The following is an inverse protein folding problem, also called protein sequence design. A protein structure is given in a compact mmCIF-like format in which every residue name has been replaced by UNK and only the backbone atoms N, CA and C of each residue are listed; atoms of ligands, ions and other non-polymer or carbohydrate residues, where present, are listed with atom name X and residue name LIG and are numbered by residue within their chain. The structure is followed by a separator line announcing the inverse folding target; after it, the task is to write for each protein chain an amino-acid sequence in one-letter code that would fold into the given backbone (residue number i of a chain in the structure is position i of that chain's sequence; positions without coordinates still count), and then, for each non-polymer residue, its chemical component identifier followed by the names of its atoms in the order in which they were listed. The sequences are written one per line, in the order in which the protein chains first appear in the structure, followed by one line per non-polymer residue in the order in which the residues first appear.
data_IF_585652067447
#
_entry.id   IF_585652067447
#
_cell.length_a   1.000
_cell.length_b   1.000
_cell.length_c   1.000
_cell.angle_alpha   90.00
_cell.angle_beta   90.00
_cell.angle_gamma   90.00
#
_symmetry.space_group_name_H-M   'P 1'
#
loop_
_entity.id
_entity.type
_entity.pdbx_description
1 polymer ?
#
# COMPACT_ATOMS: atom_id res chain seq x y z
N UNK A 1 12.35 -69.63 -13.87
CA UNK A 1 12.49 -68.53 -15.24
C UNK A 1 12.15 -67.14 -14.69
N UNK A 2 12.77 -66.31 -13.76
CA UNK A 2 13.35 -65.35 -14.57
C UNK A 2 12.50 -64.27 -14.78
N UNK A 3 11.79 -63.09 -14.07
CA UNK A 3 12.50 -62.29 -14.15
C UNK A 3 12.90 -61.28 -12.65
N UNK A 4 13.98 -60.85 -12.44
CA UNK A 4 14.21 -60.16 -10.45
C UNK A 4 14.57 -59.01 -11.41
N UNK A 5 13.80 -57.78 -11.16
CA UNK A 5 13.94 -56.43 -11.66
C UNK A 5 14.20 -55.77 -10.23
N UNK A 6 15.60 -55.14 -10.31
CA UNK A 6 16.71 -54.32 -9.18
C UNK A 6 16.55 -53.44 -10.06
N UNK A 7 15.52 -52.43 -9.24
CA UNK A 7 16.06 -50.60 -9.79
C UNK A 7 17.11 -50.72 -8.88
N UNK A 8 18.43 -50.24 -8.99
CA UNK A 8 19.35 -49.71 -8.26
C UNK A 8 19.68 -48.21 -8.57
N UNK A 9 19.45 -47.03 -8.19
CA UNK A 9 19.69 -45.74 -8.47
C UNK A 9 20.60 -45.31 -7.52
N UNK A 10 21.55 -44.71 -8.24
CA UNK A 10 23.12 -44.40 -7.25
C UNK A 10 22.83 -43.03 -6.68
N UNK A 11 23.13 -42.84 -5.09
CA UNK A 11 23.22 -41.32 -4.40
C UNK A 11 23.83 -40.73 -5.28
N UNK A 12 23.15 -39.83 -5.41
CA UNK A 12 23.88 -38.09 -5.91
C UNK A 12 24.28 -37.59 -5.15
N UNK A 13 26.28 -37.34 -5.31
CA UNK A 13 26.69 -36.85 -4.71
C UNK A 13 26.20 -35.35 -3.64
N UNK A 14 25.71 -35.51 -2.19
CA UNK A 14 25.83 -34.15 -1.92
C UNK A 14 27.28 -34.01 -1.58
N UNK A 15 28.31 -32.98 -2.38
CA UNK A 15 29.32 -33.25 -1.71
C UNK A 15 29.99 -31.72 -2.70
N UNK A 16 29.30 -31.23 -3.13
CA UNK A 16 29.89 -29.64 -4.04
C UNK A 16 29.13 -27.74 -3.18
N UNK A 17 28.23 -28.26 -2.10
CA UNK A 17 28.04 -26.51 -1.44
C UNK A 17 28.01 -26.51 -0.19
N UNK A 18 29.59 -27.23 0.45
CA UNK A 18 29.57 -26.55 1.75
C UNK A 18 31.02 -26.32 1.99
N UNK A 19 31.47 -25.58 1.05
CA UNK A 19 33.12 -25.06 0.88
C UNK A 19 33.02 -23.56 0.67
N UNK A 20 32.13 -22.74 0.31
CA UNK A 20 31.90 -21.37 0.75
C UNK A 20 32.25 -20.57 1.84
N UNK A 21 31.49 -20.68 3.02
CA UNK A 21 31.47 -19.92 4.25
C UNK A 21 32.55 -20.63 4.87
N UNK A 22 34.38 -20.13 5.04
CA UNK A 22 35.50 -19.68 5.47
C UNK A 22 36.56 -19.11 5.04
N UNK A 23 36.14 -17.91 4.98
CA UNK A 23 37.08 -16.91 4.89
C UNK A 23 37.24 -16.46 6.00
N UNK A 24 38.16 -16.09 6.87
CA UNK A 24 38.49 -15.38 8.13
C UNK A 24 38.10 -13.98 7.70
N UNK A 25 37.55 -13.13 8.32
CA UNK A 25 37.83 -11.48 8.00
C UNK A 25 39.04 -11.39 9.24
N UNK A 26 39.44 -11.21 8.79
CA UNK A 26 41.09 -10.95 9.67
C UNK A 26 41.94 -9.62 8.55
N UNK A 27 41.34 -8.70 8.29
CA UNK A 27 41.76 -7.52 7.57
C UNK A 27 41.29 -6.10 8.34
N UNK A 28 42.10 -6.16 9.31
CA UNK A 28 42.01 -4.54 10.49
C UNK A 28 43.63 -4.41 11.04
N UNK A 29 44.48 -4.38 10.33
CA UNK A 29 45.75 -3.32 11.07
C UNK A 29 46.99 -3.88 8.85
N UNK A 30 46.84 -2.32 8.68
CA UNK A 30 47.48 -1.51 8.26
C UNK A 30 46.86 -0.01 7.74
N UNK A 31 47.08 0.66 8.22
CA UNK A 31 46.90 2.04 7.88
C UNK A 31 48.04 2.40 7.11
N UNK A 32 48.37 2.78 6.11
CA UNK A 32 49.10 3.70 5.13
C UNK A 32 49.36 2.84 3.90
N UNK A 33 48.35 3.23 3.02
CA UNK A 33 48.34 3.07 1.61
C UNK A 33 47.64 4.02 1.09
N UNK A 34 47.99 4.77 0.01
CA UNK A 34 47.22 5.75 -0.63
C UNK A 34 45.91 5.61 -1.49
N UNK A 35 45.21 6.56 -1.47
CA UNK A 35 43.70 6.87 -1.90
C UNK A 35 43.54 6.16 -3.27
N UNK A 36 44.47 5.75 -3.89
CA UNK A 36 44.83 5.57 -5.61
C UNK A 36 44.46 3.59 -5.46
N UNK A 37 44.73 3.29 -4.43
CA UNK A 37 44.97 1.64 -4.36
C UNK A 37 43.45 1.20 -3.76
N UNK A 38 42.81 1.63 -3.09
CA UNK A 38 41.32 1.41 -2.39
C UNK A 38 40.29 1.06 -3.56
N UNK A 39 40.39 2.12 -4.50
CA UNK A 39 39.36 2.06 -5.48
C UNK A 39 39.59 1.11 -6.80
N UNK A 40 40.86 0.44 -6.65
CA UNK A 40 40.65 -0.50 -7.66
C UNK A 40 40.38 -1.70 -6.78
N UNK A 41 40.72 -1.66 -5.71
CA UNK A 41 40.27 -3.00 -4.59
C UNK A 41 38.78 -3.07 -4.77
N UNK A 42 37.79 -2.13 -4.43
CA UNK A 42 36.47 -1.79 -4.49
C UNK A 42 36.25 -2.11 -5.52
N UNK A 43 36.32 -1.53 -6.72
CA UNK A 43 35.83 -1.81 -7.74
C UNK A 43 36.24 -3.57 -7.89
N UNK A 44 37.02 -4.32 -7.96
CA UNK A 44 37.26 -5.66 -8.19
C UNK A 44 36.41 -6.62 -7.18
N UNK A 45 36.51 -6.15 -6.22
CA UNK A 45 35.47 -6.69 -5.30
C UNK A 45 33.99 -6.54 -5.16
N UNK A 46 33.55 -5.18 -6.35
CA UNK A 46 32.11 -5.13 -6.32
C UNK A 46 32.00 -5.87 -7.74
N UNK A 47 32.58 -6.00 -9.06
CA UNK A 47 33.09 -6.34 -10.17
C UNK A 47 32.60 -8.21 -9.85
N UNK A 48 33.03 -8.71 -8.74
CA UNK A 48 32.98 -10.15 -8.89
C UNK A 48 32.01 -10.44 -8.17
N UNK A 49 31.42 -9.75 -7.11
CA UNK A 49 29.96 -10.13 -6.84
C UNK A 49 28.31 -9.48 -7.79
N UNK A 50 28.61 -8.88 -8.56
CA UNK A 50 27.49 -8.46 -9.65
C UNK A 50 27.48 -10.07 -10.50
N UNK A 51 28.96 -10.50 -11.48
CA UNK A 51 29.42 -11.68 -12.03
C UNK A 51 28.41 -12.92 -11.17
N UNK A 52 28.39 -13.15 -9.70
CA UNK A 52 28.05 -14.17 -9.20
C UNK A 52 26.43 -14.07 -9.18
N UNK A 53 26.05 -12.62 -8.84
CA UNK A 53 24.74 -12.29 -8.99
C UNK A 53 24.06 -12.67 -10.58
N UNK A 54 24.42 -12.54 -11.50
CA UNK A 54 24.11 -12.43 -12.68
C UNK A 54 23.58 -14.00 -13.26
N UNK A 55 25.34 -14.64 -12.53
CA UNK A 55 24.50 -16.12 -13.07
C UNK A 55 23.81 -17.28 -12.10
N UNK A 56 23.73 -16.41 -10.97
CA UNK A 56 22.69 -17.13 -10.22
C UNK A 56 21.16 -16.80 -10.56
N UNK A 57 20.75 -15.44 -11.02
CA UNK A 57 19.66 -14.98 -11.64
C UNK A 57 19.24 -16.21 -12.81
N UNK A 58 20.47 -16.31 -14.22
CA UNK A 58 20.38 -17.03 -15.35
C UNK A 58 20.19 -18.53 -14.91
N UNK A 59 20.68 -19.09 -13.52
CA UNK A 59 20.48 -20.29 -13.54
C UNK A 59 18.91 -21.08 -12.69
N UNK A 60 18.46 -19.62 -12.17
CA UNK A 60 16.98 -19.53 -11.91
C UNK A 60 16.03 -19.50 -13.08
N UNK A 61 16.26 -18.77 -13.85
CA UNK A 61 15.43 -18.93 -15.34
C UNK A 61 15.12 -20.17 -16.12
N UNK A 62 16.72 -20.87 -15.87
CA UNK A 62 16.82 -22.12 -16.48
C UNK A 62 15.60 -22.98 -15.46
N UNK A 63 16.21 -23.26 -14.23
CA UNK A 63 15.00 -23.93 -13.97
C UNK A 63 13.54 -23.51 -13.69
N UNK A 64 13.28 -22.60 -13.47
CA UNK A 64 11.69 -22.09 -13.78
C UNK A 64 10.75 -22.10 -15.29
N UNK A 65 11.98 -22.19 -16.38
CA UNK A 65 11.33 -22.75 -17.25
C UNK A 65 11.33 -24.07 -17.95
N UNK A 66 12.42 -24.77 -17.44
CA UNK A 66 12.15 -25.99 -17.14
C UNK A 66 10.78 -26.99 -16.53
N UNK A 67 10.61 -26.32 -15.45
CA UNK A 67 9.38 -26.47 -14.84
C UNK A 67 7.95 -26.09 -15.08
N UNK A 68 7.99 -25.23 -16.47
CA UNK A 68 6.99 -24.74 -16.99
C UNK A 68 6.91 -25.70 -18.59
N UNK A 69 7.61 -26.32 -19.03
CA UNK A 69 8.21 -27.00 -20.32
C UNK A 69 7.65 -28.40 -19.90
N UNK A 70 6.92 -28.78 -18.94
CA UNK A 70 6.48 -30.70 -19.13
C UNK A 70 5.25 -30.59 -19.92
N UNK A 71 5.18 -31.12 -21.07
CA UNK A 71 4.47 -31.34 -21.67
C UNK A 71 3.17 -32.60 -20.93
N UNK A 72 2.08 -32.65 -20.72
CA UNK A 72 1.28 -33.57 -20.61
C UNK A 72 0.68 -34.41 -21.32
N UNK A 73 1.61 -35.60 -21.58
CA UNK A 73 1.63 -36.86 -23.37
C UNK A 73 0.22 -36.93 -22.92
N UNK A 74 -0.86 -36.87 -23.98
CA UNK A 74 -2.02 -37.56 -24.48
C UNK A 74 -2.74 -38.67 -23.49
N UNK A 75 -3.69 -38.73 -23.54
CA UNK A 75 -4.42 -40.25 -22.92
C UNK A 75 -5.30 -40.42 -24.01
N UNK A 76 -5.74 -40.82 -25.18
CA UNK A 76 -6.94 -41.08 -25.99
C UNK A 76 -7.91 -41.53 -25.37
N UNK A 77 -9.25 -40.85 -24.92
CA UNK A 77 -10.34 -41.19 -24.52
C UNK A 77 -11.89 -41.20 -25.73
N UNK A 78 -12.15 -42.31 -25.99
CA UNK A 78 -12.98 -43.02 -27.11
C UNK A 78 -14.54 -42.29 -26.69
N UNK A 79 -15.38 -41.87 -27.33
CA UNK A 79 -16.86 -41.85 -27.03
C UNK A 79 -17.25 -42.02 -25.35
N UNK A 80 -17.84 -41.43 -24.64
CA UNK A 80 -19.07 -42.03 -24.11
C UNK A 80 -20.08 -40.55 -23.45
N UNK A 81 -21.41 -41.15 -23.28
CA UNK A 81 -22.15 -39.89 -23.31
C UNK A 81 -22.73 -39.00 -22.29
N UNK A 82 -23.21 -37.92 -22.35
CA UNK A 82 -23.16 -36.97 -21.31
C UNK A 82 -23.59 -37.64 -20.12
N UNK A 83 -23.35 -37.69 -19.08
CA UNK A 83 -23.51 -37.71 -17.28
C UNK A 83 -23.90 -36.14 -16.71
N UNK A 84 -24.66 -35.88 -15.88
CA UNK A 84 -24.40 -34.67 -15.33
C UNK A 84 -22.88 -34.76 -14.25
N UNK A 85 -22.83 -33.67 -14.71
CA UNK A 85 -21.59 -32.76 -13.87
C UNK A 85 -22.47 -32.66 -12.49
N UNK A 86 -21.88 -33.01 -11.22
CA UNK A 86 -21.82 -32.87 -9.91
C UNK A 86 -20.69 -32.06 -9.49
N UNK A 87 -20.32 -30.89 -9.28
CA UNK A 87 -19.15 -30.08 -8.56
C UNK A 87 -18.17 -31.25 -7.13
N UNK A 88 -17.38 -31.96 -7.84
CA UNK A 88 -16.58 -32.02 -6.54
C UNK A 88 -15.19 -32.36 -7.12
N UNK A 89 -14.57 -31.37 -7.12
CA UNK A 89 -12.60 -31.12 -7.23
C UNK A 89 -13.00 -30.05 -6.37
N UNK A 90 -12.32 -30.28 -4.84
CA UNK A 90 -11.27 -28.90 -4.36
C UNK A 90 -9.49 -29.15 -5.01
N UNK A 91 -9.47 -28.29 -5.35
CA UNK A 91 -8.34 -27.93 -6.05
C UNK A 91 -8.29 -26.04 -5.86
N UNK A 92 -7.33 -25.60 -5.36
CA UNK A 92 -7.28 -24.74 -4.96
C UNK A 92 -7.26 -23.35 -6.09
N UNK A 93 -8.19 -22.76 -5.85
CA UNK A 93 -8.42 -21.58 -6.61
C UNK A 93 -7.77 -20.76 -6.64
N UNK A 94 -6.64 -20.37 -6.93
CA UNK A 94 -6.24 -18.74 -6.84
C UNK A 94 -7.47 -17.58 -7.05
N UNK A 95 -7.80 -17.45 -6.17
CA UNK A 95 -8.99 -16.83 -6.14
C UNK A 95 -8.61 -15.03 -6.42
N UNK A 96 -8.59 -15.13 -8.05
CA UNK A 96 -8.89 -14.05 -9.15
C UNK A 96 -9.93 -12.68 -8.00
N UNK A 97 -9.14 -11.91 -7.07
CA UNK A 97 -10.24 -10.83 -6.34
C UNK A 97 -11.73 -10.40 -6.80
N UNK A 98 -12.35 -11.59 -6.63
CA UNK A 98 -13.83 -11.22 -7.30
C UNK A 98 -13.76 -9.41 -7.09
N UNK A 99 -14.68 -8.79 -7.77
CA UNK A 99 -14.84 -7.28 -7.82
C UNK A 99 -15.59 -7.03 -7.09
N UNK A 100 -15.21 -6.42 -5.72
CA UNK A 100 -16.72 -6.10 -4.37
C UNK A 100 -17.75 -5.45 -5.09
N UNK A 101 -18.62 -5.80 -4.82
CA UNK A 101 -20.31 -5.66 -5.54
C UNK A 101 -20.04 -4.25 -5.31
N UNK A 102 -21.17 -3.60 -5.87
CA UNK A 102 -21.64 -2.32 -5.44
C UNK A 102 -22.69 -1.84 -4.46
N UNK A 103 -22.28 -1.21 -3.88
CA UNK A 103 -22.89 -1.47 -2.74
C UNK A 103 -24.70 -1.01 -2.97
N UNK A 104 -25.82 -1.64 -2.50
CA UNK A 104 -27.07 -1.77 -3.15
C UNK A 104 -27.75 -0.50 -2.34
N UNK A 105 -28.73 0.04 -2.82
CA UNK A 105 -29.46 1.33 -2.25
C UNK A 105 -29.69 0.83 -0.83
N UNK A 106 -30.63 -0.32 -0.05
CA UNK A 106 -30.76 -0.22 1.19
C UNK A 106 -29.60 -0.09 2.05
N UNK A 107 -28.45 -0.90 1.65
CA UNK A 107 -27.09 -0.45 1.94
C UNK A 107 -26.60 1.07 2.55
N UNK A 108 -26.84 1.83 1.37
CA UNK A 108 -26.24 3.34 1.32
C UNK A 108 -27.93 3.88 2.29
N UNK A 109 -28.82 3.29 2.42
CA UNK A 109 -29.82 3.73 3.56
C UNK A 109 -29.44 3.57 4.41
N UNK A 110 -29.17 2.69 5.02
CA UNK A 110 -28.40 1.92 6.65
C UNK A 110 -27.11 3.16 6.81
N UNK A 111 -26.22 3.35 6.02
CA UNK A 111 -24.93 3.54 5.94
C UNK A 111 -25.42 5.32 6.63
N UNK A 112 -26.98 5.61 6.15
CA UNK A 112 -26.71 7.07 5.95
C UNK A 112 -27.40 7.31 7.42
N UNK A 113 -28.14 6.02 7.86
CA UNK A 113 -28.50 6.46 9.01
C UNK A 113 -27.52 6.26 10.35
N UNK A 114 -26.86 5.60 9.95
CA UNK A 114 -25.54 5.41 11.03
C UNK A 114 -24.41 6.17 10.80
N UNK A 115 -24.17 7.37 9.94
CA UNK A 115 -23.87 8.40 9.51
C UNK A 115 -24.32 9.53 10.69
N UNK A 116 -25.61 10.04 10.62
CA UNK A 116 -26.35 10.95 11.06
C UNK A 116 -26.11 10.44 12.76
N UNK A 117 -26.27 9.22 13.00
CA UNK A 117 -26.06 9.34 14.75
C UNK A 117 -24.21 9.65 15.10
N UNK A 118 -23.72 9.61 14.35
CA UNK A 118 -22.13 10.10 14.55
C UNK A 118 -21.76 11.54 13.50
N UNK A 119 -22.02 12.49 14.74
CA UNK A 119 -22.13 14.05 13.77
C UNK A 119 -20.11 14.34 13.81
N UNK A 120 -19.25 13.43 14.64
CA UNK A 120 -18.01 13.65 14.44
C UNK A 120 -17.36 13.36 13.27
N UNK A 121 -18.41 12.35 12.50
CA UNK A 121 -17.91 12.31 11.10
C UNK A 121 -18.21 12.87 10.31
N UNK A 122 -18.96 13.92 10.30
CA UNK A 122 -19.41 15.04 9.64
C UNK A 122 -18.90 16.58 9.79
N UNK A 123 -17.98 16.18 10.92
CA UNK A 123 -17.16 17.83 11.55
C UNK A 123 -16.04 17.70 10.31
N UNK A 124 -15.82 19.26 10.02
CA UNK A 124 -14.80 19.61 9.08
C UNK A 124 -13.47 20.09 9.92
N UNK A 125 -12.99 20.15 11.08
CA UNK A 125 -11.93 20.38 11.76
C UNK A 125 -11.03 19.32 11.29
N UNK A 126 -9.97 19.29 11.17
CA UNK A 126 -8.81 18.52 10.89
C UNK A 126 -7.42 18.46 11.93
N UNK A 127 -7.89 19.09 13.09
CA UNK A 127 -7.54 18.91 13.99
C UNK A 127 -6.74 17.24 14.23
N UNK A 128 -5.43 17.07 14.29
CA UNK A 128 -5.00 15.70 14.81
C UNK A 128 -5.74 14.75 15.76
N UNK A 129 -6.22 15.46 17.07
CA UNK A 129 -7.48 15.14 17.97
C UNK A 129 -8.44 14.95 17.43
N UNK A 130 -9.15 15.25 16.67
CA UNK A 130 -10.91 15.15 15.91
C UNK A 130 -10.26 14.28 14.62
N UNK A 131 -8.92 14.00 13.86
CA UNK A 131 -8.66 13.00 12.88
C UNK A 131 -8.71 11.15 13.70
N UNK A 132 -8.20 11.47 14.80
CA UNK A 132 -8.43 10.17 15.98
C UNK A 132 -9.54 9.41 16.13
N UNK A 133 -10.29 10.71 16.87
CA UNK A 133 -11.84 10.67 16.80
C UNK A 133 -12.86 10.27 15.61
N UNK A 134 -12.79 10.97 14.53
CA UNK A 134 -13.38 10.24 13.30
C UNK A 134 -12.41 8.83 12.95
N UNK A 135 -11.88 8.75 13.29
CA UNK A 135 -11.15 7.29 12.67
C UNK A 135 -11.66 5.95 14.00
N UNK A 136 -12.03 6.27 15.16
CA UNK A 136 -12.39 5.76 16.31
C UNK A 136 -13.76 5.29 15.85
N UNK A 137 -14.56 6.77 15.58
CA UNK A 137 -16.40 6.79 14.67
C UNK A 137 -16.00 5.89 13.68
N UNK A 138 -15.76 5.78 12.76
CA UNK A 138 -15.15 4.97 11.38
C UNK A 138 -15.14 3.76 12.13
N UNK A 139 -14.83 3.40 13.51
CA UNK A 139 -13.92 1.31 13.41
C UNK A 139 -15.20 1.29 14.09
N UNK A 140 -16.20 2.57 15.03
CA UNK A 140 -17.74 1.91 15.46
C UNK A 140 -18.49 1.67 14.46
N UNK A 141 -18.61 2.71 13.25
CA UNK A 141 -19.60 2.11 12.43
C UNK A 141 -19.50 0.97 11.98
N UNK A 142 -18.01 0.49 11.22
CA UNK A 142 -17.89 -0.77 10.93
C UNK A 142 -18.05 -1.76 11.60
N UNK A 143 -18.06 -1.81 13.19
CA UNK A 143 -18.63 -2.81 13.64
C UNK A 143 -20.06 -2.88 13.64
N UNK A 144 -20.65 -2.03 13.81
CA UNK A 144 -22.20 -1.84 13.81
C UNK A 144 -22.64 -1.99 12.29
N UNK A 145 -22.13 -2.23 11.50
CA UNK A 145 -22.26 -2.22 10.28
C UNK A 145 -22.09 -3.41 9.41
N UNK A 146 -21.38 -4.05 9.78
CA UNK A 146 -21.06 -5.49 9.80
C UNK A 146 -22.19 -6.19 10.44
N UNK A 147 -22.48 -6.14 11.99
CA UNK A 147 -23.61 -6.63 12.90
C UNK A 147 -24.92 -7.07 12.12
N UNK A 148 -25.26 -5.08 11.30
CA UNK A 148 -26.21 -5.62 10.93
C UNK A 148 -26.56 -6.01 9.50
N UNK A 149 -25.69 -5.83 9.03
CA UNK A 149 -25.19 -6.35 7.56
C UNK A 149 -24.77 -7.88 7.36
N UNK A 150 -25.52 -9.17 7.72
CA UNK A 150 -24.99 -10.34 7.66
C UNK A 150 -24.52 -11.01 6.01
N UNK A 151 -25.02 -9.87 5.15
CA UNK A 151 -24.95 -10.45 3.66
C UNK A 151 -23.53 -10.01 2.93
N UNK A 152 -22.72 -8.73 3.51
CA UNK A 152 -22.34 -7.94 2.74
C UNK A 152 -21.23 -7.43 3.99
N UNK A 153 -20.52 -8.09 4.42
CA UNK A 153 -19.72 -7.00 5.15
C UNK A 153 -18.75 -6.10 4.46
N UNK A 154 -17.95 -5.10 4.62
CA UNK A 154 -17.77 -3.92 4.19
C UNK A 154 -16.21 -3.43 5.52
N UNK A 155 -14.88 -3.08 4.45
CA UNK A 155 -14.41 -2.66 5.61
C UNK A 155 -14.43 -0.91 5.83
N UNK A 156 -14.01 -0.62 6.29
CA UNK A 156 -13.81 1.23 7.21
C UNK A 156 -13.77 1.35 5.75
N UNK A 157 -12.56 1.16 4.64
CA UNK A 157 -11.93 1.91 3.51
C UNK A 157 -13.33 1.91 2.86
N UNK A 158 -13.39 0.99 2.57
CA UNK A 158 -15.06 0.54 1.54
C UNK A 158 -15.83 1.89 2.12
N UNK A 159 -16.76 1.62 2.98
CA UNK A 159 -17.50 2.49 4.17
C UNK A 159 -17.22 3.98 3.61
N UNK A 160 -16.25 4.30 3.96
CA UNK A 160 -15.52 5.77 3.72
C UNK A 160 -15.24 6.08 2.01
N UNK A 161 -15.11 5.76 1.46
CA UNK A 161 -14.86 5.23 0.18
C UNK A 161 -16.67 5.77 -0.87
N UNK A 162 -17.36 4.91 0.14
CA UNK A 162 -19.36 4.84 -0.43
C UNK A 162 -19.89 6.26 0.02
N UNK A 163 -19.14 6.76 1.33
CA UNK A 163 -19.65 8.17 1.84
C UNK A 163 -19.33 9.32 1.25
N UNK A 164 -17.75 9.08 1.00
CA UNK A 164 -17.46 10.64 -0.48
C UNK A 164 -18.04 10.59 -1.83
N UNK A 165 -18.38 9.66 -2.07
CA UNK A 165 -19.38 9.04 -3.48
C UNK A 165 -20.37 9.59 -3.18
N UNK A 166 -21.47 9.23 -2.43
CA UNK A 166 -22.22 9.82 -1.83
C UNK A 166 -22.48 11.57 -1.92
N UNK A 167 -21.19 11.85 -0.82
CA UNK A 167 -21.43 13.54 -0.90
C UNK A 167 -21.03 14.24 -2.21
N UNK A 168 -20.55 13.15 -3.68
CA UNK A 168 -20.16 13.76 -4.38
C UNK A 168 -21.29 13.76 -5.31
N UNK A 169 -21.61 13.11 -5.70
CA UNK A 169 -23.03 12.50 -6.35
C UNK A 169 -24.28 13.28 -5.42
N UNK A 170 -24.32 13.22 -4.76
CA UNK A 170 -25.53 14.63 -4.01
C UNK A 170 -25.04 16.67 -4.16
N UNK A 171 -23.80 16.32 -4.14
CA UNK A 171 -23.47 17.86 -4.73
C UNK A 171 -23.55 18.30 -6.42
N UNK A 172 -23.09 17.23 -7.01
CA UNK A 172 -23.56 17.09 -8.62
C UNK A 172 -24.66 17.28 -8.89
N UNK A 173 -26.02 16.32 -8.47
CA UNK A 173 -27.07 16.81 -8.55
C UNK A 173 -28.15 18.20 -7.77
N UNK A 174 -27.71 18.53 -6.60
CA UNK A 174 -27.91 19.36 -6.32
C UNK A 174 -27.58 20.87 -7.17
N UNK A 175 -26.27 20.73 -7.70
CA UNK A 175 -25.88 21.71 -8.78
C UNK A 175 -26.12 21.35 -9.88
N UNK A 176 -27.07 20.88 -10.54
CA UNK A 176 -27.72 20.84 -11.41
C UNK A 176 -29.48 20.86 -11.19
N UNK A 177 -29.94 20.81 -10.30
CA UNK A 177 -30.81 20.98 -9.51
C UNK A 177 -30.94 22.69 -9.98
N UNK A 178 -30.01 23.35 -8.83
CA UNK A 178 -29.88 24.93 -8.60
C UNK A 178 -29.72 25.50 -10.21
N UNK A 179 -28.67 25.10 -11.25
CA UNK A 179 -28.87 25.33 -12.23
C UNK A 179 -29.92 25.45 -13.05
N UNK A 180 -31.07 24.24 -13.39
CA UNK A 180 -32.36 23.96 -13.67
C UNK A 180 -32.95 25.67 -13.03
N UNK A 181 -33.50 25.41 -12.13
CA UNK A 181 -34.06 26.54 -11.43
C UNK A 181 -33.91 28.12 -11.38
N UNK A 182 -32.24 28.16 -12.18
CA UNK A 182 -31.60 29.84 -12.50
C UNK A 182 -32.18 29.77 -13.98
N UNK A 183 -32.80 29.01 -14.40
CA UNK A 183 -33.09 29.13 -16.00
C UNK A 183 -34.67 29.82 -16.05
N UNK A 184 -34.41 31.20 -16.03
CA UNK A 184 -35.98 31.79 -15.99
C UNK A 184 -36.66 31.97 -17.18
N UNK A 185 -36.52 31.07 -18.49
CA UNK A 185 -36.85 30.76 -19.50
C UNK A 185 -38.31 30.85 -19.52
N UNK A 186 -39.66 30.61 -19.12
CA UNK A 186 -40.82 30.23 -19.04
C UNK A 186 -40.80 28.07 -19.25
N UNK A 187 -39.62 27.41 -18.92
CA UNK A 187 -39.39 26.40 -19.01
C UNK A 187 -40.60 25.68 -17.82
N UNK A 188 -40.72 24.18 -17.57
CA UNK A 188 -41.05 23.33 -16.80
C UNK A 188 -40.52 23.02 -15.55
N UNK A 189 -41.42 23.25 -14.30
CA UNK A 189 -40.34 23.18 -13.18
C UNK A 189 -39.24 22.12 -13.10
N UNK A 190 -38.28 22.45 -12.69
CA UNK A 190 -37.20 21.32 -12.55
C UNK A 190 -37.85 19.99 -11.94
N UNK A 191 -37.27 19.04 -11.88
CA UNK A 191 -37.68 17.71 -11.13
C UNK A 191 -37.22 17.76 -10.04
N UNK A 192 -38.20 17.38 -8.96
CA UNK A 192 -37.34 17.05 -7.37
C UNK A 192 -36.38 16.23 -7.07
N UNK A 193 -35.60 16.92 -5.86
CA UNK A 193 -34.47 16.03 -5.75
C UNK A 193 -34.52 15.20 -5.43
N UNK A 194 -34.29 13.84 -5.43
CA UNK A 194 -34.00 12.82 -4.74
C UNK A 194 -34.15 13.00 -3.48
N UNK A 195 -34.92 12.03 -2.25
CA UNK A 195 -34.70 12.42 -0.64
C UNK A 195 -33.57 11.93 -0.28
N UNK A 196 -32.46 11.19 -1.12
CA UNK A 196 -31.41 10.41 -0.10
C UNK A 196 -30.45 11.99 -0.26
N UNK A 197 -30.15 12.70 -1.79
CA UNK A 197 -29.66 13.61 -2.10
C UNK A 197 -30.03 14.63 -0.76
N UNK A 198 -30.86 14.82 -0.45
CA UNK A 198 -31.48 15.98 0.39
C UNK A 198 -30.95 15.69 1.88
N UNK A 199 -31.11 14.92 2.06
CA UNK A 199 -30.44 14.19 3.31
C UNK A 199 -29.04 14.27 3.88
N UNK A 200 -28.35 13.87 2.75
CA UNK A 200 -26.59 13.92 2.63
C UNK A 200 -26.75 15.12 2.33
N UNK A 201 -27.53 16.36 1.69
CA UNK A 201 -26.84 17.82 1.96
C UNK A 201 -27.40 17.88 3.39
N UNK A 202 -28.19 18.02 3.58
CA UNK A 202 -28.66 18.33 5.08
C UNK A 202 -27.12 17.87 6.48
N UNK A 203 -27.12 16.49 6.12
CA UNK A 203 -25.46 16.71 6.81
C UNK A 203 -24.23 17.35 6.35
N UNK A 204 -24.17 17.64 5.16
CA UNK A 204 -22.70 18.04 4.78
C UNK A 204 -23.43 19.81 4.58
N UNK A 205 -24.25 20.36 5.19
CA UNK A 205 -24.91 21.60 4.92
C UNK A 205 -24.04 23.09 5.64
N UNK A 206 -23.41 22.55 6.49
CA UNK A 206 -21.93 23.78 6.87
C UNK A 206 -20.76 23.52 5.81
N UNK A 207 -20.89 22.90 4.99
CA UNK A 207 -19.69 23.16 3.67
C UNK A 207 -20.52 23.60 2.73
N UNK A 208 -21.65 23.21 2.26
CA UNK A 208 -22.41 24.12 0.87
C UNK A 208 -22.58 25.32 1.25
N UNK A 209 -23.19 25.94 2.29
CA UNK A 209 -23.45 27.46 2.59
C UNK A 209 -22.24 28.42 2.18
N UNK A 210 -20.93 27.96 2.60
CA UNK A 210 -19.98 28.99 2.17
C UNK A 210 -19.48 29.14 0.93
N UNK A 211 -19.96 28.22 0.25
CA UNK A 211 -19.75 28.39 -1.66
C UNK A 211 -20.71 29.42 -2.16
N UNK A 212 -21.62 30.08 -1.48
CA UNK A 212 -22.97 31.16 -1.91
C UNK A 212 -22.07 32.54 -1.65
N UNK A 213 -21.04 33.07 -0.93
CA UNK A 213 -20.83 34.42 -0.26
C UNK A 213 -19.91 34.58 -0.87
N UNK A 214 -19.68 35.64 -2.37
CA UNK A 214 -18.39 36.03 -2.78
C UNK A 214 -17.17 34.51 -3.17
N UNK A 215 -17.47 34.65 -4.54
CA UNK A 215 -16.22 35.33 -5.66
C UNK A 215 -16.38 35.10 -6.83
N UNK A 216 -15.96 35.99 -7.75
CA UNK A 216 -15.99 36.49 -9.13
C UNK A 216 -15.23 35.29 -9.73
N UNK A 217 -15.31 34.09 -9.72
CA UNK A 217 -14.26 33.03 -10.51
C UNK A 217 -15.12 32.94 -11.44
N UNK A 218 -15.33 33.52 -12.83
CA UNK A 218 -15.48 32.23 -13.92
C UNK A 218 -14.82 31.04 -14.03
N UNK A 219 -16.03 30.40 -14.63
CA UNK A 219 -15.62 28.99 -15.05
C UNK A 219 -14.60 28.38 -14.88
N UNK A 220 -14.78 27.69 -14.02
CA UNK A 220 -14.07 26.16 -13.40
C UNK A 220 -14.73 25.18 -12.55
N UNK A 221 -15.83 24.76 -12.78
CA UNK A 221 -15.93 23.56 -12.23
C UNK A 221 -14.94 22.17 -13.05
N UNK A 222 -13.93 22.31 -12.07
CA UNK A 222 -13.03 21.63 -12.91
C UNK A 222 -13.57 20.13 -11.94
N UNK A 223 -14.36 19.49 -12.92
CA UNK A 223 -14.67 17.59 -12.46
C UNK A 223 -13.44 16.89 -12.52
N UNK A 224 -13.13 16.80 -11.58
CA UNK A 224 -11.75 15.91 -11.05
C UNK A 224 -11.85 14.47 -11.58
N UNK A 225 -12.28 14.52 -12.49
CA UNK A 225 -11.91 13.13 -13.28
C UNK A 225 -10.36 13.00 -13.13
N UNK A 226 -10.25 12.21 -11.85
CA UNK A 226 -8.68 12.19 -12.14
C UNK A 226 -8.11 10.96 -12.90
N UNK A 227 -8.00 11.48 -14.32
CA UNK A 227 -6.95 11.15 -14.49
C UNK A 227 -5.31 11.10 -13.89
N UNK A 228 -5.23 9.70 -13.71
CA UNK A 228 -3.74 9.60 -13.05
C UNK A 228 -2.76 10.20 -14.05
N UNK A 229 -2.36 11.38 -13.88
CA UNK A 229 -1.31 11.71 -14.72
C UNK A 229 -0.27 12.40 -13.76
N UNK A 230 0.99 12.05 -13.72
CA UNK A 230 2.47 12.35 -13.20
C UNK A 230 2.35 13.88 -12.84
N UNK A 231 2.63 14.59 -11.78
CA UNK A 231 3.25 16.01 -11.99
C UNK A 231 3.38 16.36 -10.87
N UNK A 232 4.02 17.02 -9.99
CA UNK A 232 3.92 17.62 -8.72
C UNK A 232 3.16 18.67 -8.39
N UNK A 233 2.91 17.91 -6.66
CA UNK A 233 3.05 19.04 -5.60
C UNK A 233 3.69 18.62 -4.57
N UNK A 234 4.57 19.27 -3.56
CA UNK A 234 5.34 19.21 -3.06
C UNK A 234 4.48 18.27 -1.43
N UNK A 235 4.94 17.56 -0.85
CA UNK A 235 5.22 16.95 0.02
C UNK A 235 6.22 15.93 0.51
N UNK A 236 7.40 17.31 1.13
CA UNK A 236 8.86 16.85 1.55
C UNK A 236 8.43 15.91 2.56
N UNK A 237 7.99 14.32 2.35
CA UNK A 237 8.23 13.20 3.32
C UNK A 237 9.08 12.23 2.27
N UNK A 238 10.19 12.34 2.70
CA UNK A 238 11.37 11.20 2.34
C UNK A 238 10.90 9.85 2.50
N UNK A 239 10.22 9.02 1.29
CA UNK A 239 10.46 7.48 0.86
C UNK A 239 11.02 7.28 0.74
N UNK A 240 11.97 6.21 0.58
CA UNK A 240 12.78 4.96 -0.60
C UNK A 240 11.90 4.85 -1.73
N UNK A 241 12.07 4.92 -3.03
CA UNK A 241 12.14 4.08 -4.24
C UNK A 241 12.23 2.48 -3.59
N UNK A 242 11.95 1.77 -4.00
CA UNK A 242 12.27 0.36 -4.40
C UNK A 242 11.54 0.37 -5.94
N UNK A 243 12.59 0.40 -6.82
CA UNK A 243 12.45 0.00 -8.06
C UNK A 243 11.51 -0.84 -8.61
N UNK A 244 10.29 -0.56 -9.21
CA UNK A 244 9.64 -2.13 -10.02
C UNK A 244 9.59 -1.40 -11.37
N UNK A 245 10.68 -2.26 -11.91
CA UNK A 245 10.51 -1.98 -13.62
C UNK A 245 9.52 -2.63 -13.57
N UNK A 246 8.79 -1.64 -15.22
CA UNK A 246 7.60 -2.29 -16.02
C UNK A 246 7.83 -2.44 -17.23
N UNK A 247 7.99 -3.74 -17.69
CA UNK A 247 8.59 -4.04 -18.85
C UNK A 247 7.19 -3.59 -19.89
N UNK A 248 7.94 -2.63 -20.98
CA UNK A 248 7.02 -2.27 -22.13
C UNK A 248 7.06 -3.26 -23.30
N UNK A 249 6.29 -3.73 -23.66
CA UNK A 249 5.65 -4.36 -24.97
C UNK A 249 5.72 -3.48 -26.05
N UNK A 250 7.03 -3.85 -27.03
CA UNK A 250 6.68 -2.97 -28.12
C UNK A 250 6.25 -3.60 -29.46
N UNK A 251 5.31 -3.17 -29.60
CA UNK A 251 4.53 -3.71 -30.95
C UNK A 251 3.14 -2.59 -31.06
N UNK A 252 2.71 -1.48 -31.49
CA UNK A 252 1.89 -0.52 -32.27
C UNK A 252 2.22 0.71 -32.82
N UNK A 253 1.73 0.92 -33.95
CA UNK A 253 1.95 2.58 -34.99
C UNK A 253 1.45 3.33 -35.11
N UNK A 254 2.57 4.52 -34.99
CA UNK A 254 1.90 6.43 -34.97
C UNK A 254 1.19 7.15 -34.79
N UNK A 255 1.41 7.74 -34.27
CA UNK A 255 0.66 9.48 -34.00
C UNK A 255 0.54 10.21 -34.76
N UNK A 256 -0.81 10.14 -34.92
CA UNK A 256 -1.34 10.95 -36.27
C UNK A 256 -0.82 12.71 -35.76
N UNK A 257 -0.77 13.27 -36.93
CA UNK A 257 -0.48 14.80 -36.63
C UNK A 257 -1.81 15.45 -36.96
N UNK A 258 -1.74 16.61 -36.15
CA UNK A 258 -2.93 17.55 -35.99
C UNK A 258 -2.02 18.74 -34.92
N UNK A 259 -1.75 19.14 -35.75
CA UNK A 259 -1.16 21.07 -35.58
C UNK A 259 -2.07 21.72 -36.33
N UNK A 260 -3.23 22.88 -35.46
CA UNK A 260 -3.84 23.25 -36.02
C UNK A 260 -4.26 24.23 -34.78
N UNK A 261 -3.86 25.75 -34.64
CA UNK A 261 -4.88 26.84 -34.36
C UNK A 261 -4.85 26.73 -32.22
N UNK A 262 -3.60 27.50 -31.86
CA UNK A 262 -4.01 28.47 -30.81
C UNK A 262 -3.66 29.80 -30.88
N UNK A 263 -4.56 30.93 -30.27
CA UNK A 263 -4.39 32.00 -30.48
C UNK A 263 -3.15 32.80 -29.67
N UNK A 264 -2.29 33.24 -29.92
CA UNK A 264 -0.83 34.03 -29.20
C UNK A 264 -2.24 35.05 -28.60
N UNK A 265 -2.54 35.53 -27.29
CA UNK A 265 -2.60 36.32 -26.01
C UNK A 265 -1.82 37.29 -26.21
N UNK A 266 -1.43 38.57 -26.82
CA UNK A 266 -0.82 39.27 -26.45
C UNK A 266 -0.81 39.89 -25.65
N UNK A 267 -0.22 40.04 -24.39
CA UNK A 267 -0.16 41.34 -23.42
C UNK A 267 0.57 42.41 -23.56
N UNK A 268 -0.23 43.50 -23.79
CA UNK A 268 -0.02 44.71 -23.62
C UNK A 268 0.30 45.37 -22.37
N UNK A 269 1.98 45.53 -22.21
CA UNK A 269 1.95 46.45 -21.16
C UNK A 269 1.99 47.79 -21.48
N UNK A 270 1.40 48.82 -20.49
CA UNK A 270 0.95 50.02 -20.53
C UNK A 270 2.27 50.40 -19.77
N UNK A 271 3.56 51.30 -20.53
CA UNK A 271 4.32 51.52 -20.02
C UNK A 271 3.46 53.09 -19.31
N UNK A 272 3.77 53.56 -18.09
CA UNK A 272 3.75 54.76 -17.56
C UNK A 272 5.01 55.49 -18.14
N UNK A 273 4.85 56.78 -18.81
CA UNK A 273 5.62 57.83 -18.34
C UNK A 273 6.15 57.73 -16.94
N UNK A 274 7.06 57.71 -16.93
CA UNK A 274 7.99 58.65 -15.31
C UNK A 274 8.00 60.06 -15.05
N UNK A 275 7.55 60.49 -14.26
CA UNK A 275 7.91 62.45 -14.19
C UNK A 275 9.46 62.97 -14.02
N UNK A 276 9.32 63.61 -14.87
CA UNK A 276 10.98 63.80 -15.44
C UNK A 276 11.09 64.69 -14.17
N UNK A 277 12.40 64.62 -13.44
CA UNK A 277 12.73 65.00 -12.09
C UNK A 277 14.56 65.58 -12.72
N UNK A 278 14.36 67.10 -13.23
CA UNK A 278 15.71 67.45 -13.01
C UNK A 278 15.59 68.76 -12.30
N UNK A 279 15.61 68.66 -11.04
CA UNK A 279 15.59 69.66 -9.93
C UNK A 279 17.08 70.16 -9.50
N UNK A 280 17.87 70.44 -9.35
CA UNK A 280 19.32 70.48 -9.12
C UNK A 280 19.25 71.05 -7.08
N UNK A 281 19.45 69.53 -6.53
CA UNK A 281 19.25 69.53 -5.20
C UNK A 281 20.63 70.43 -4.55
N UNK A 282 20.23 71.06 -3.75
CA UNK A 282 21.50 72.03 -3.26
C UNK A 282 22.44 71.12 -2.70
N UNK A 283 23.54 71.47 -2.60
CA UNK A 283 24.92 71.20 -1.84
C UNK A 283 24.39 70.56 -0.62
N UNK A 284 24.32 71.58 0.66
CA UNK A 284 23.94 71.07 1.47
C UNK A 284 23.27 69.79 1.91
N UNK A 285 22.18 69.73 1.28
CA UNK A 285 21.68 68.15 1.63
C UNK A 285 22.37 67.22 1.51
N UNK A 286 22.67 67.10 0.37
CA UNK A 286 24.23 65.91 -0.37
C UNK A 286 25.23 65.07 1.25
N UNK A 287 25.08 65.97 1.55
CA UNK A 287 26.30 65.70 2.98
C UNK A 287 25.06 65.34 4.00
N UNK A 288 24.01 65.63 4.44
CA UNK A 288 23.14 65.02 5.81
C UNK A 288 22.23 63.04 4.91
N UNK A 289 22.40 63.43 3.52
CA UNK A 289 22.04 61.92 3.19
C UNK A 289 22.92 61.04 2.99
N UNK A 290 24.01 61.46 3.15
CA UNK A 290 25.23 60.13 2.93
C UNK A 290 25.57 59.90 4.60
N UNK A 291 25.56 60.62 5.53
CA UNK A 291 25.09 59.54 6.97
C UNK A 291 24.02 59.04 7.27
N UNK A 292 22.92 59.47 7.20
CA UNK A 292 21.83 58.81 7.47
C UNK A 292 21.71 57.71 6.01
N UNK A 293 22.18 57.62 4.88
CA UNK A 293 22.60 56.29 4.09
C UNK A 293 23.54 55.49 4.83
N UNK A 294 24.84 56.09 5.61
CA UNK A 294 25.87 55.19 6.65
C UNK A 294 24.86 54.72 7.57
N UNK A 295 24.04 54.83 8.46
CA UNK A 295 23.24 54.71 9.47
C UNK A 295 22.18 53.34 9.32
N UNK A 296 21.93 53.47 8.20
CA UNK A 296 20.73 52.75 7.13
C UNK A 296 21.10 51.43 7.10
N UNK A 297 22.40 51.55 6.59
CA UNK A 297 23.18 49.74 6.28
C UNK A 297 23.81 49.62 7.25
N UNK A 298 24.44 50.59 8.02
CA UNK A 298 25.06 49.92 9.58
C UNK A 298 23.38 48.89 10.26
N UNK A 299 22.67 49.88 10.47
CA UNK A 299 21.23 48.98 10.91
C UNK A 299 20.18 48.22 10.26
N UNK A 300 21.12 47.79 8.57
CA UNK A 300 20.22 46.79 8.06
C UNK A 300 21.28 45.21 8.55
N UNK A 301 22.65 45.77 8.28
CA UNK A 301 23.94 44.77 9.16
C UNK A 301 23.77 43.99 10.06
N UNK A 302 23.21 44.72 10.97
CA UNK A 302 22.83 44.51 12.33
C UNK A 302 22.01 43.51 12.50
N UNK A 303 20.42 44.27 12.09
CA UNK A 303 19.50 43.69 11.63
C UNK A 303 19.33 42.15 10.77
N UNK A 304 20.09 42.02 9.97
CA UNK A 304 20.45 40.56 8.80
C UNK A 304 20.75 39.93 9.86
N UNK A 305 22.35 40.51 10.53
CA UNK A 305 22.70 39.50 11.64
C UNK A 305 22.13 38.80 12.42
N UNK A 306 21.46 39.11 13.04
CA UNK A 306 20.43 38.70 14.20
C UNK A 306 19.41 37.72 13.54
N UNK A 307 18.87 38.09 12.39
CA UNK A 307 17.91 37.35 11.36
C UNK A 307 18.51 35.80 11.20
N UNK A 308 19.82 35.66 10.51
CA UNK A 308 20.57 35.05 10.26
C UNK A 308 20.79 33.98 11.26
N UNK A 309 20.93 34.56 12.69
CA UNK A 309 21.53 34.02 14.03
C UNK A 309 20.13 32.75 14.13
N UNK A 310 18.75 33.47 14.19
CA UNK A 310 18.27 32.97 14.65
C UNK A 310 17.03 31.70 13.45
N UNK A 311 17.22 32.19 12.30
CA UNK A 311 17.52 30.81 11.32
C UNK A 311 18.15 30.00 11.52
N UNK A 312 19.30 30.05 11.75
CA UNK A 312 20.12 29.10 12.41
C UNK A 312 19.82 27.70 13.60
N UNK A 313 19.32 28.68 14.52
CA UNK A 313 18.53 28.51 15.62
C UNK A 313 17.49 27.42 15.28
N UNK A 314 16.41 27.79 14.89
CA UNK A 314 15.25 27.26 14.34
C UNK A 314 15.74 26.03 13.32
N UNK A 315 16.64 25.90 12.71
CA UNK A 315 16.96 24.99 11.99
C UNK A 315 17.72 23.93 12.71
N UNK A 316 18.52 23.92 13.37
CA UNK A 316 19.42 23.16 14.77
C UNK A 316 18.43 22.36 15.14
N UNK A 317 17.36 23.29 15.89
CA UNK A 317 16.13 22.50 16.72
C UNK A 317 15.75 21.62 15.81
N UNK A 318 15.33 22.04 14.35
CA UNK A 318 14.11 21.13 13.61
C UNK A 318 15.09 20.08 13.01
N UNK A 319 16.68 20.42 13.02
CA UNK A 319 17.60 18.79 13.24
C UNK A 319 17.43 17.64 13.74
N UNK A 320 17.27 18.24 15.18
CA UNK A 320 17.32 17.81 16.41
C UNK A 320 16.12 17.29 16.34
N UNK A 321 14.57 17.55 16.18
CA UNK A 321 13.23 17.25 16.00
C UNK A 321 13.33 15.99 15.50
N UNK A 322 13.94 15.95 13.95
CA UNK A 322 13.79 14.92 13.13
C UNK A 322 14.62 14.01 13.69
N UNK A 323 16.11 14.27 13.80
CA UNK A 323 16.38 12.84 14.92
C UNK A 323 16.03 12.18 16.07
N UNK A 324 15.20 12.97 16.62
CA UNK A 324 14.63 12.44 17.84
C UNK A 324 13.33 11.13 17.21
N UNK A 325 12.76 11.98 16.21
CA UNK A 325 11.26 11.18 15.51
C UNK A 325 11.90 10.04 14.94
N UNK A 326 13.29 10.02 13.96
CA UNK A 326 13.80 9.27 13.26
C UNK A 326 14.30 8.02 14.36
N UNK A 327 14.78 8.38 15.35
CA UNK A 327 15.27 7.76 16.35
C UNK A 327 14.19 7.22 16.88
N UNK A 328 13.16 7.49 17.73
CA UNK A 328 11.45 6.52 18.10
C UNK A 328 11.27 5.81 17.24
N UNK A 329 10.93 6.68 16.03
CA UNK A 329 10.58 5.06 14.72
C UNK A 329 11.46 4.02 14.77
N UNK A 330 12.73 4.22 14.70
CA UNK A 330 13.27 3.09 14.93
C UNK A 330 12.83 2.06 16.07
N UNK A 331 13.33 2.80 17.16
CA UNK A 331 12.64 1.81 18.52
C UNK A 331 11.12 1.41 18.22
N UNK A 332 10.29 2.10 17.76
CA UNK A 332 9.15 1.30 17.10
C UNK A 332 9.83 -0.38 16.61
N UNK A 333 9.92 0.16 15.24
CA UNK A 333 10.58 -1.09 14.63
C UNK A 333 11.09 -1.90 14.95
N UNK A 334 12.14 -1.93 16.11
CA UNK A 334 12.54 -2.92 16.60
C UNK A 334 11.60 -3.49 18.11
N UNK A 335 11.32 -2.80 18.24
CA UNK A 335 9.62 -3.13 19.06
C UNK A 335 8.77 -4.10 18.51
N UNK A 336 8.46 -3.85 17.17
CA UNK A 336 7.62 -4.70 16.32
C UNK A 336 8.47 -6.01 16.20
N UNK A 337 9.68 -5.95 15.82
CA UNK A 337 10.80 -7.14 15.16
C UNK A 337 10.58 -8.21 16.22
N UNK A 338 11.09 -7.32 17.61
CA UNK A 338 11.33 -8.33 18.93
C UNK A 338 9.41 -9.43 19.45
N UNK A 339 8.17 -8.14 19.03
CA UNK A 339 7.09 -9.19 19.19
C UNK A 339 6.88 -10.30 18.03
N UNK A 340 7.30 -9.67 17.01
CA UNK A 340 7.03 -10.98 15.87
C UNK A 340 7.61 -11.93 16.20
N UNK A 341 9.31 -11.89 17.33
CA UNK A 341 10.09 -12.83 16.98
C UNK A 341 9.73 -13.84 18.26
N UNK A 342 9.32 -13.39 19.26
CA UNK A 342 8.15 -14.16 20.17
C UNK A 342 7.57 -14.89 20.11
N UNK A 343 6.46 -14.17 19.28
CA UNK A 343 5.03 -15.20 18.53
C UNK A 343 5.74 -15.81 17.84
N UNK A 344 6.98 -16.26 16.99
CA UNK A 344 7.37 -17.11 15.87
C UNK A 344 7.67 -18.50 17.12
N UNK A 345 8.48 -17.50 18.47
CA UNK A 345 8.69 -18.75 19.25
C UNK A 345 7.95 -19.91 19.85
N UNK A 346 6.81 -18.89 20.39
CA UNK A 346 5.80 -19.91 20.90
C UNK A 346 4.59 -20.78 19.49
N UNK A 347 5.05 -20.11 18.61
CA UNK A 347 4.32 -20.92 17.49
C UNK A 347 5.08 -22.13 17.09
N UNK A 348 6.59 -22.54 17.39
CA UNK A 348 7.58 -23.36 17.53
C UNK A 348 7.34 -24.06 18.42
N UNK A 349 7.31 -24.12 19.69
CA UNK A 349 6.55 -24.69 20.97
C UNK A 349 5.52 -25.26 20.47
N UNK A 350 4.37 -24.52 20.63
CA UNK A 350 3.24 -25.02 20.40
C UNK A 350 3.23 -26.52 19.18
N UNK A 351 4.16 -26.12 17.92
CA UNK A 351 4.26 -27.04 17.28
C UNK A 351 4.80 -28.24 17.65
N UNK A 352 5.94 -28.38 18.39
CA UNK A 352 6.83 -29.21 19.10
C UNK A 352 5.96 -29.93 19.83
N UNK A 353 5.16 -29.66 20.73
CA UNK A 353 4.10 -30.07 21.25
C UNK A 353 3.59 -31.11 20.69
N UNK A 354 3.13 -30.40 20.33
CA UNK A 354 2.21 -31.32 18.98
C UNK A 354 2.01 -32.09 18.60
N UNK A 355 3.61 -32.33 18.18
CA UNK A 355 4.46 -33.57 17.18
C UNK A 355 4.31 -34.46 18.47
N UNK A 356 4.84 -34.49 19.70
CA UNK A 356 5.28 -34.85 20.75
C UNK A 356 3.67 -35.79 21.66
N UNK A 357 2.99 -34.78 21.36
CA UNK A 357 1.54 -35.32 21.91
C UNK A 357 1.07 -36.33 20.45
N UNK A 358 1.18 -36.36 19.14
CA UNK A 358 1.39 -36.99 18.40
C UNK A 358 2.01 -38.47 18.23
N UNK A 359 2.93 -38.35 18.52
CA UNK A 359 3.99 -39.90 19.19
C UNK A 359 3.50 -40.38 20.46
N UNK A 360 2.56 -40.11 21.28
CA UNK A 360 2.33 -40.37 22.54
C UNK A 360 1.60 -41.30 21.99
N UNK A 361 0.52 -40.26 21.14
CA UNK A 361 -0.86 -41.26 21.13
C UNK A 361 -0.65 -42.39 20.16
N UNK A 362 0.54 -42.22 19.03
CA UNK A 362 1.06 -43.40 18.20
C UNK A 362 1.03 -44.99 19.00
N UNK A 363 2.16 -44.69 19.64
CA UNK A 363 2.58 -45.14 21.21
C UNK A 363 1.37 -46.10 22.00
N UNK A 364 0.57 -45.88 22.55
CA UNK A 364 -0.54 -45.94 23.15
C UNK A 364 -1.24 -46.50 22.18
N UNK A 365 -1.77 -46.64 20.99
CA UNK A 365 -2.41 -47.16 19.67
C UNK A 365 -1.78 -48.48 19.75
N UNK A 366 -0.62 -48.42 18.92
CA UNK A 366 0.43 -49.51 19.42
C UNK A 366 0.42 -50.42 20.43
N UNK A 367 0.62 -49.74 21.53
CA UNK A 367 -0.10 -50.54 22.70
C UNK A 367 -1.24 -51.53 22.98
N UNK A 368 -2.26 -50.27 22.72
CA UNK A 368 -3.89 -51.22 22.40
C UNK A 368 -3.77 -52.44 21.84
N UNK A 369 -2.94 -51.94 20.40
CA UNK A 369 -3.08 -53.03 19.52
C UNK A 369 -2.37 -54.38 20.07
N UNK A 370 -1.26 -54.44 20.40
CA UNK A 370 -0.54 -55.19 21.35
C UNK A 370 -1.83 -56.28 21.97
N UNK A 371 -2.67 -55.52 23.11
CA UNK A 371 -3.71 -56.13 23.96
C UNK A 371 -4.87 -56.78 23.49
N UNK A 372 -5.40 -56.13 21.89
CA UNK A 372 -6.30 -56.47 21.35
C UNK A 372 -5.87 -58.03 20.57
N UNK A 373 -4.54 -58.04 20.07
CA UNK A 373 -3.68 -59.40 19.63
C UNK A 373 -3.64 -60.07 21.03
N UNK A 374 -3.28 -60.26 21.96
CA UNK A 374 -3.40 -61.29 23.29
C UNK A 374 -4.58 -61.37 23.67
N UNK A 375 -5.47 -60.77 23.65
CA UNK A 375 -6.88 -60.75 23.70
C UNK A 375 -7.61 -62.06 22.96
N UNK A 376 -7.27 -61.73 21.60
CA UNK A 376 -7.65 -62.51 20.45
C UNK A 376 -7.03 -64.08 21.02
N UNK A 377 -5.54 -64.04 20.78
CA UNK A 377 -5.03 -65.37 20.95
C UNK A 377 -5.44 -66.05 21.94
N UNK A 378 -5.79 -65.32 23.23
CA UNK A 378 -6.42 -66.01 24.82
C UNK A 378 -7.98 -67.08 24.25
N UNK A 379 -8.63 -65.50 23.17
CA UNK A 379 -10.01 -66.64 23.06
C UNK A 379 -9.81 -67.90 22.58
N UNK A 380 -8.79 -67.52 21.12
CA UNK A 380 -8.46 -68.71 20.40
C UNK A 380 -7.87 -70.29 20.86
N UNK A 381 -7.04 -69.95 22.20
CA UNK A 381 -6.50 -70.92 22.88
C UNK A 381 -7.65 -71.56 23.70
N UNK A 382 -8.82 -70.40 24.05
CA UNK A 382 -9.66 -71.23 25.11
C UNK A 382 -10.78 -72.04 23.94
N UNK A 383 -11.42 -71.46 22.88
CA UNK A 383 -12.23 -72.21 22.12
C UNK A 383 -11.69 -73.49 21.39
N UNK A 384 -10.34 -73.56 21.52
CA UNK A 384 -9.46 -74.90 20.69
C UNK A 384 -9.43 -76.21 22.24
N UNK A 385 -9.50 -75.51 23.24
CA UNK A 385 -9.49 -76.54 24.56
C UNK A 385 -11.25 -76.91 25.00
N UNK A 386 -12.13 -76.23 24.23
CA UNK A 386 -13.84 -76.61 24.26
C UNK A 386 -14.22 -76.95 23.23
N UNK A 387 -12.71 -77.48 22.12
CA UNK A 387 -13.61 -78.43 20.46
C UNK A 387 -14.36 -77.52 19.77
N UNK A 388 -14.61 -76.29 20.11
CA UNK A 388 -15.64 -75.25 19.32
C UNK A 388 -15.05 -75.11 18.05
N UNK A 389 -15.44 -74.87 16.52
CA UNK A 389 -15.28 -74.85 15.56
C UNK A 389 -15.28 -73.26 15.82
N UNK A 390 -13.55 -73.00 15.10
CA UNK A 390 -13.52 -71.03 14.48
C UNK A 390 -14.15 -70.82 13.65
N UNK A 391 -15.20 -70.15 13.97
CA UNK A 391 -15.99 -69.47 12.84
C UNK A 391 -14.75 -68.15 12.79
N UNK A 392 -13.30 -68.17 12.13
CA UNK A 392 -12.97 -67.10 11.39
C UNK A 392 -13.91 -65.87 11.20
#
# INVERSE_FOLDING_TARGET
MVAKMRLTSPPLSLFVVTSIIAYPFNWLASTTLGRKKTLVCLYLTCSVSISVLTALIMLLEEVFIAHLRCPLRGSTYQHLPPRHFSPLMEGTIIETAARVSPMSQLERDMLLSMIEEEPIITNRETNGKVVGLKNKAWDRLESKYNAMNVGSKRSKKQLQKAWERMKTKSKQQHGVHRREEKKTGGGAPPPDVPKDVEKVLALIAPEVNDLGSKSHLHGRLIYFSKTFGVGANSYSGTYIQEAVTIEVDPDDPEPVNLSEGLPTATLTTMVTPGPSRDTPLSVHEKASTRKRRRLRRSLYDDNNYVSQEMIKNLTEEDAEMHHKVSTHRQTLIDLQTKQAEVRLQEAIEKLEEARQSKKLNEEILKEKLKEVKITRQIAEAKAAEMGLPIYI
#
